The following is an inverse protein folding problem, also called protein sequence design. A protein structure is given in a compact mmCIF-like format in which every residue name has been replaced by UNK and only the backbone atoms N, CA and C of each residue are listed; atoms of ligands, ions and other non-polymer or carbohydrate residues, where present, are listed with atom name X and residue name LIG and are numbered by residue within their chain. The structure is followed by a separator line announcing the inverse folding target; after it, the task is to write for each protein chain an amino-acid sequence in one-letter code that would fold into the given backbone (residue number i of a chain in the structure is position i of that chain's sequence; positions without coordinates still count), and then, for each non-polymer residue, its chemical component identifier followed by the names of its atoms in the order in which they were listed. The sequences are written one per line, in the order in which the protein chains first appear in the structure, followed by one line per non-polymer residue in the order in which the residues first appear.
data_IF_991266090160
#
_entry.id   IF_991266090160
#
_cell.length_a   1.000
_cell.length_b   1.000
_cell.length_c   1.000
_cell.angle_alpha   90.00
_cell.angle_beta   90.00
_cell.angle_gamma   90.00
#
_symmetry.space_group_name_H-M   'P 1'
#
loop_
_entity.id
_entity.type
_entity.pdbx_description
1 polymer ?
#
# COMPACT_ATOMS: atom_id res chain seq x y z
N UNK A 1 0.89 0.30 13.78
CA UNK A 1 1.78 -0.06 14.39
C UNK A 1 2.30 -0.74 15.68
N UNK A 2 3.26 -1.40 15.75
CA UNK A 2 3.55 -2.35 17.25
C UNK A 2 4.61 -1.26 17.62
N UNK A 3 4.05 -1.24 19.26
CA UNK A 3 4.59 -0.22 20.25
C UNK A 3 6.18 -0.88 20.29
N UNK A 4 7.04 -0.04 21.36
CA UNK A 4 8.16 -0.81 20.68
C UNK A 4 8.96 -2.04 22.17
N UNK A 5 7.85 -1.83 22.91
CA UNK A 5 7.36 -3.05 24.05
C UNK A 5 6.26 -4.12 23.63
N UNK A 6 5.88 -4.00 22.55
CA UNK A 6 5.23 -5.05 21.93
C UNK A 6 6.16 -6.10 21.19
N UNK A 7 7.38 -4.88 20.72
CA UNK A 7 8.31 -5.97 19.44
C UNK A 7 9.46 -6.52 20.79
N UNK A 8 9.66 -5.98 21.70
CA UNK A 8 10.37 -6.44 23.37
C UNK A 8 10.14 -8.26 23.34
N UNK A 9 8.67 -8.02 23.93
CA UNK A 9 7.68 -9.40 24.19
C UNK A 9 7.64 -10.68 22.90
N UNK A 10 7.90 -9.56 21.49
CA UNK A 10 7.73 -10.67 21.26
C UNK A 10 9.35 -11.74 20.33
N UNK A 11 9.92 -10.59 20.95
CA UNK A 11 11.81 -10.93 20.49
C UNK A 11 11.68 -12.15 21.63
N UNK A 12 11.63 -11.69 23.01
CA UNK A 12 11.59 -12.45 24.16
C UNK A 12 11.25 -13.72 24.33
N UNK A 13 9.77 -13.69 23.40
CA UNK A 13 8.95 -15.35 23.39
C UNK A 13 9.70 -16.29 22.33
N UNK A 14 10.44 -15.70 21.27
CA UNK A 14 10.80 -16.10 20.25
C UNK A 14 12.41 -16.73 20.80
N UNK A 15 13.02 -16.18 21.77
CA UNK A 15 14.70 -16.45 22.65
C UNK A 15 15.19 -15.87 21.66
N UNK A 16 15.48 -14.34 20.90
CA UNK A 16 15.81 -14.04 20.74
C UNK A 16 16.55 -12.53 20.79
N UNK A 17 17.47 -11.70 20.81
CA UNK A 17 18.29 -10.77 21.56
C UNK A 17 18.19 -9.68 20.69
N UNK A 18 17.97 -9.56 19.58
CA UNK A 18 17.30 -8.62 18.58
C UNK A 18 17.26 -8.91 17.25
N UNK A 19 16.70 -8.10 16.15
CA UNK A 19 15.87 -8.35 15.34
C UNK A 19 17.08 -9.22 13.95
N UNK A 20 18.15 -8.49 14.58
CA UNK A 20 19.39 -9.17 13.50
C UNK A 20 19.27 -10.98 13.79
N UNK A 21 19.40 -11.04 14.72
CA UNK A 21 19.61 -12.48 15.21
C UNK A 21 18.17 -13.63 14.60
N UNK A 22 17.43 -12.75 14.34
CA UNK A 22 16.42 -13.28 12.81
C UNK A 22 16.20 -13.47 11.96
N UNK A 23 17.41 -12.67 11.62
CA UNK A 23 17.85 -12.58 10.03
C UNK A 23 19.44 -12.92 9.44
N UNK A 24 19.76 -13.90 10.48
CA UNK A 24 20.96 -14.57 10.27
C UNK A 24 21.16 -15.63 9.41
N UNK A 25 20.06 -16.48 9.23
CA UNK A 25 20.07 -16.84 7.92
C UNK A 25 20.34 -16.43 6.63
N UNK A 26 20.07 -15.11 6.88
CA UNK A 26 20.29 -14.23 5.02
C UNK A 26 21.65 -13.79 5.77
N UNK A 27 23.04 -14.28 4.49
CA UNK A 27 24.61 -14.26 4.40
C UNK A 27 24.16 -12.33 4.22
N UNK A 28 25.25 -11.99 5.10
CA UNK A 28 25.56 -10.47 4.82
C UNK A 28 26.19 -9.98 3.52
N UNK A 29 26.53 -10.70 2.39
CA UNK A 29 27.02 -10.48 1.42
C UNK A 29 25.25 -10.18 0.47
N UNK A 30 24.52 -10.77 0.93
CA UNK A 30 23.09 -10.58 0.18
C UNK A 30 22.27 -8.78 0.74
N UNK A 31 22.37 -9.16 1.51
CA UNK A 31 21.33 -7.65 2.13
C UNK A 31 21.34 -6.58 1.19
N UNK A 32 20.76 -6.27 1.42
CA UNK A 32 20.91 -4.50 0.63
C UNK A 32 21.41 -3.93 2.08
N UNK A 33 22.31 -3.14 1.20
CA UNK A 33 23.43 -1.99 2.60
C UNK A 33 23.14 -0.67 3.09
N UNK A 34 22.11 -0.32 1.31
CA UNK A 34 21.99 0.74 1.05
C UNK A 34 20.49 1.07 1.40
N UNK A 35 20.20 2.20 1.62
CA UNK A 35 18.58 2.64 1.60
C UNK A 35 17.79 2.15 0.29
N UNK A 36 16.79 1.49 0.44
CA UNK A 36 15.77 1.42 -0.58
C UNK A 36 15.79 3.08 -1.52
N UNK A 37 15.83 2.76 -3.00
CA UNK A 37 15.80 4.15 -3.60
C UNK A 37 14.46 4.35 -4.17
N UNK A 38 13.34 4.95 -2.88
CA UNK A 38 11.88 4.90 -2.94
C UNK A 38 11.86 6.22 -2.48
N UNK A 39 10.79 7.12 -3.19
CA UNK A 39 10.15 8.37 -2.17
C UNK A 39 10.77 8.48 -0.38
N UNK A 40 10.38 9.54 0.15
CA UNK A 40 10.55 9.72 1.82
C UNK A 40 8.77 9.50 1.93
N UNK A 41 8.60 8.81 3.11
CA UNK A 41 7.35 8.42 3.57
C UNK A 41 6.70 10.22 3.92
N UNK A 42 5.39 9.56 2.92
CA UNK A 42 4.84 10.85 2.93
C UNK A 42 3.41 10.88 4.03
N UNK A 43 2.87 11.63 4.69
CA UNK A 43 1.29 11.38 5.32
C UNK A 43 0.27 11.01 4.48
N UNK A 44 -0.80 10.60 5.47
CA UNK A 44 -2.07 9.95 5.29
C UNK A 44 -2.36 11.20 4.09
N UNK A 45 -2.80 12.26 4.58
CA UNK A 45 -3.36 13.69 3.93
C UNK A 45 -2.01 13.78 2.13
N UNK A 46 -0.88 13.94 2.68
CA UNK A 46 -0.35 14.01 1.38
C UNK A 46 -0.57 13.10 0.31
N UNK A 47 -0.76 12.06 0.37
CA UNK A 47 -0.60 10.82 -0.31
C UNK A 47 -1.86 10.78 -0.74
N UNK A 48 -2.77 11.66 -0.08
CA UNK A 48 -4.57 11.40 -0.98
C UNK A 48 -4.42 12.63 -1.80
N UNK A 49 -3.94 13.69 -1.45
CA UNK A 49 -3.45 14.85 -2.38
C UNK A 49 -2.42 14.60 -3.32
N UNK A 50 -1.71 13.99 -3.28
CA UNK A 50 -0.84 13.56 -4.46
C UNK A 50 -1.77 12.64 -5.38
N UNK A 51 -2.44 11.50 -5.06
CA UNK A 51 -3.16 10.23 -6.09
C UNK A 51 -4.14 11.04 -6.35
N UNK A 52 -4.88 12.27 -6.10
CA UNK A 52 -6.28 13.08 -6.83
C UNK A 52 -5.33 13.77 -7.71
N UNK A 53 -3.96 14.46 -7.77
CA UNK A 53 -3.73 15.05 -8.72
C UNK A 53 -3.52 14.38 -9.49
N UNK A 54 -2.85 12.83 -9.41
CA UNK A 54 -2.37 11.95 -9.93
C UNK A 54 -3.76 11.33 -11.15
N UNK A 55 -4.80 11.39 -10.48
CA UNK A 55 -5.77 10.73 -10.69
C UNK A 55 -7.05 11.75 -11.84
N UNK A 56 -6.30 13.06 -11.38
CA UNK A 56 -6.97 14.15 -12.65
C UNK A 56 -6.19 14.26 -13.98
N UNK A 57 -4.71 13.61 -14.04
CA UNK A 57 -4.75 13.94 -15.43
C UNK A 57 -5.60 12.96 -16.50
N UNK A 58 -6.08 12.01 -16.00
CA UNK A 58 -6.75 10.56 -16.59
C UNK A 58 -8.00 11.39 -17.02
N UNK A 59 -8.28 11.08 -18.38
CA UNK A 59 -9.01 11.38 -19.56
C UNK A 59 -10.85 11.36 -18.32
N UNK A 60 -11.47 12.34 -18.10
CA UNK A 60 -13.09 11.88 -17.19
C UNK A 60 -13.82 11.01 -17.90
N UNK A 61 -14.12 9.96 -17.43
CA UNK A 61 -15.05 9.23 -18.66
C UNK A 61 -16.48 9.44 -18.07
N UNK A 62 -16.71 10.28 -17.24
CA UNK A 62 -18.26 10.84 -17.04
C UNK A 62 -18.28 12.07 -17.73
N UNK A 63 -17.14 13.03 -17.59
CA UNK A 63 -17.25 14.57 -18.59
C UNK A 63 -17.20 13.86 -20.56
N UNK A 64 -16.36 13.01 -20.53
CA UNK A 64 -16.26 12.07 -22.08
C UNK A 64 -17.43 11.44 -22.31
N UNK A 65 -18.19 10.97 -21.88
CA UNK A 65 -19.23 9.67 -22.71
C UNK A 65 -18.54 8.74 -23.31
N UNK A 66 -17.91 8.07 -23.56
CA UNK A 66 -16.80 7.08 -24.51
C UNK A 66 -18.25 6.06 -24.59
N UNK A 67 -18.28 6.05 -25.65
CA UNK A 67 -18.84 5.40 -26.45
C UNK A 67 -18.31 4.01 -27.19
N UNK A 68 -17.07 4.10 -26.90
CA UNK A 68 -16.53 2.90 -27.74
C UNK A 68 -16.74 1.50 -27.95
N UNK A 69 -17.54 0.82 -27.08
CA UNK A 69 -18.09 -0.65 -27.26
C UNK A 69 -16.66 -1.51 -26.65
N UNK A 70 -17.00 -2.37 -27.92
CA UNK A 70 -16.02 -3.32 -27.57
C UNK A 70 -16.09 -4.48 -26.40
N UNK A 71 -17.31 -4.34 -25.43
CA UNK A 71 -17.26 -4.99 -24.39
C UNK A 71 -17.24 -4.62 -23.05
N UNK A 72 -16.98 -3.34 -23.50
CA UNK A 72 -16.54 -2.01 -22.40
C UNK A 72 -17.82 -1.34 -22.43
N UNK A 73 -18.62 -1.12 -21.77
CA UNK A 73 -19.48 -0.05 -21.05
C UNK A 73 -19.84 0.48 -19.84
N UNK A 74 -20.58 1.67 -20.15
CA UNK A 74 -20.71 2.19 -18.07
C UNK A 74 -22.14 1.86 -18.25
N UNK A 75 -21.86 0.72 -16.96
CA UNK A 75 -22.90 0.11 -15.93
C UNK A 75 -23.15 1.73 -14.86
N UNK A 76 -24.36 1.19 -14.38
CA UNK A 76 -24.80 1.81 -13.26
C UNK A 76 -24.09 0.74 -12.37
N UNK A 77 -23.95 1.27 -10.91
CA UNK A 77 -23.18 0.21 -10.12
C UNK A 77 -23.87 0.58 -8.66
N UNK A 78 -25.08 -0.22 -8.02
CA UNK A 78 -25.88 0.56 -6.92
C UNK A 78 -24.66 0.54 -5.60
N UNK A 79 -25.34 1.04 -5.16
CA UNK A 79 -24.79 1.73 -3.69
C UNK A 79 -24.21 0.90 -2.84
N UNK A 80 -25.51 -0.08 -2.84
CA UNK A 80 -25.08 -1.66 -2.03
C UNK A 80 -23.91 -2.64 -2.28
N UNK A 81 -23.44 -2.41 -3.37
CA UNK A 81 -22.49 -3.12 -4.40
C UNK A 81 -20.75 -2.37 -3.32
N UNK A 82 -21.01 -0.87 -3.40
CA UNK A 82 -19.36 -0.61 -2.56
C UNK A 82 -19.74 -1.10 -0.83
N UNK A 83 -20.29 -0.97 -0.42
CA UNK A 83 -20.23 -2.34 0.83
C UNK A 83 -19.79 -3.51 0.62
N UNK A 84 -20.18 -3.99 -0.26
CA UNK A 84 -19.70 -5.71 -0.38
C UNK A 84 -18.44 -5.00 -1.17
N UNK A 85 -17.90 -4.28 -1.61
CA UNK A 85 -16.57 -4.31 -2.23
C UNK A 85 -15.49 -3.90 -1.00
N UNK A 86 -16.06 -3.01 -0.28
CA UNK A 86 -14.91 -2.61 1.19
C UNK A 86 -15.13 -3.48 2.73
N UNK A 87 -15.65 -5.13 2.34
CA UNK A 87 -15.72 -5.70 3.24
C UNK A 87 -14.52 -6.84 2.86
N UNK A 88 -13.33 -6.48 3.25
CA UNK A 88 -11.96 -7.35 3.32
C UNK A 88 -11.78 -6.79 5.28
#
# INVERSE_FOLDING_TARGET
MFTEKQKEEMLKEIGVSSFEDLIESVPQSLRLKENLSIPEAMSESELEDKIYHIAKKNADFYSMKPLLGAGSYRHFIPEAVKFLLQRE
#
